data_IF_546711332077
#
_entry.id   IF_546711332077
#
_cell.length_a   1.000
_cell.length_b   1.000
_cell.length_c   1.000
_cell.angle_alpha   90.00
_cell.angle_beta   90.00
_cell.angle_gamma   90.00
#
_symmetry.space_group_name_H-M   'P 1'
#
loop_
_entity.id
_entity.type
_entity.pdbx_description
1 polymer ?
#
# COMPACT_ATOMS: atom_id res chain seq x y z
N UNK A 1 -16.10 -39.88 -3.35
CA UNK A 1 -15.69 -38.15 -4.56
C UNK A 1 -16.64 -37.47 -4.06
N UNK A 2 -18.03 -37.51 -3.45
CA UNK A 2 -18.81 -36.85 -3.55
C UNK A 2 -18.95 -35.71 -1.97
N UNK A 3 -18.52 -36.16 -1.23
CA UNK A 3 -17.98 -36.04 0.30
C UNK A 3 -16.76 -35.03 -0.01
N UNK A 4 -15.89 -35.42 -0.81
CA UNK A 4 -14.64 -34.90 -0.71
C UNK A 4 -14.45 -33.49 -1.39
N UNK A 5 -15.47 -33.49 -2.38
CA UNK A 5 -15.66 -32.57 -3.22
C UNK A 5 -16.31 -31.13 -2.37
N UNK A 6 -17.25 -31.69 -1.78
CA UNK A 6 -18.05 -31.43 -0.51
C UNK A 6 -16.94 -30.12 0.42
N UNK A 7 -16.39 -30.89 1.21
CA UNK A 7 -14.85 -30.38 1.79
C UNK A 7 -14.45 -29.33 1.18
N UNK A 8 -13.81 -29.96 0.06
CA UNK A 8 -12.91 -28.81 -0.80
C UNK A 8 -13.47 -27.47 -1.14
N UNK A 9 -14.76 -27.61 -0.74
CA UNK A 9 -15.60 -26.06 -1.94
C UNK A 9 -16.05 -25.82 -0.91
N UNK A 10 -16.46 -25.88 0.44
CA UNK A 10 -16.81 -25.54 1.69
C UNK A 10 -15.46 -24.72 2.33
N UNK A 11 -14.66 -25.66 2.10
CA UNK A 11 -12.93 -24.85 2.76
C UNK A 11 -12.56 -23.63 1.91
N UNK A 12 -12.58 -24.01 0.55
CA UNK A 12 -12.50 -22.37 -0.55
C UNK A 12 -13.39 -21.67 -0.17
N UNK A 13 -14.53 -21.65 0.18
CA UNK A 13 -15.52 -20.73 0.14
C UNK A 13 -14.82 -20.03 1.82
N UNK A 14 -14.80 -20.59 2.60
CA UNK A 14 -13.97 -19.66 3.76
C UNK A 14 -13.08 -19.18 3.96
N UNK A 15 -11.98 -19.50 2.95
CA UNK A 15 -10.77 -18.95 3.02
C UNK A 15 -11.06 -17.84 2.47
N UNK A 16 -11.78 -17.75 1.28
CA UNK A 16 -12.31 -16.49 0.38
C UNK A 16 -12.94 -15.36 1.40
N UNK A 17 -14.05 -15.98 1.84
CA UNK A 17 -14.76 -15.01 3.52
C UNK A 17 -13.60 -14.61 3.93
N UNK A 18 -12.49 -15.65 4.39
CA UNK A 18 -11.97 -14.64 5.49
C UNK A 18 -10.83 -13.68 4.74
N UNK A 19 -10.38 -13.99 3.37
CA UNK A 19 -9.43 -12.94 2.80
C UNK A 19 -10.40 -11.68 2.09
N UNK A 20 -11.29 -11.78 2.31
CA UNK A 20 -12.75 -10.39 1.93
C UNK A 20 -12.82 -9.43 2.94
N UNK A 21 -13.03 -10.50 4.50
CA UNK A 21 -13.29 -9.74 6.00
C UNK A 21 -11.47 -8.77 5.98
N UNK A 22 -10.65 -9.56 5.56
CA UNK A 22 -9.16 -9.44 6.08
C UNK A 22 -9.33 -7.42 4.75
N UNK A 23 -9.54 -7.99 3.90
CA UNK A 23 -9.57 -6.61 2.76
C UNK A 23 -10.39 -5.51 3.25
N UNK A 24 -11.76 -5.92 4.22
CA UNK A 24 -12.26 -4.87 4.66
C UNK A 24 -11.94 -4.06 5.43
N UNK A 25 -10.75 -4.95 6.58
CA UNK A 25 -10.33 -4.05 7.59
C UNK A 25 -9.43 -3.26 7.11
N UNK A 26 -8.54 -3.46 5.71
CA UNK A 26 -7.65 -2.41 5.25
C UNK A 26 -8.09 -1.23 4.94
N UNK A 27 -9.72 -1.34 4.42
CA UNK A 27 -10.77 -0.26 3.76
C UNK A 27 -10.68 0.68 5.17
N UNK A 28 -10.98 0.79 6.69
CA UNK A 28 -10.49 1.18 7.96
C UNK A 28 -9.18 1.96 7.90
N UNK A 29 -8.34 1.18 7.59
CA UNK A 29 -6.45 1.96 7.54
C UNK A 29 -6.90 2.72 6.48
N UNK A 30 -7.52 3.06 5.88
CA UNK A 30 -7.21 4.15 4.60
C UNK A 30 -7.88 5.37 4.91
N UNK A 31 -8.47 5.36 6.11
CA UNK A 31 -9.19 6.69 6.10
C UNK A 31 -8.43 7.37 7.54
N UNK A 32 -7.37 6.18 8.26
CA UNK A 32 -6.81 7.23 9.73
C UNK A 32 -5.45 7.01 9.21
N UNK A 33 -4.71 8.18 8.06
CA UNK A 33 -3.54 8.19 8.04
C UNK A 33 -3.14 9.42 8.74
N UNK A 34 -2.31 8.95 9.45
CA UNK A 34 -1.92 10.00 10.87
C UNK A 34 -0.57 10.59 10.10
N UNK A 35 -0.96 12.16 10.14
CA UNK A 35 -0.01 13.20 9.92
C UNK A 35 1.22 13.13 10.60
N UNK A 36 2.62 13.54 9.84
CA UNK A 36 3.70 13.89 10.94
C UNK A 36 3.84 15.83 11.00
N UNK A 37 3.18 16.07 12.26
CA UNK A 37 2.81 17.21 13.15
C UNK A 37 4.10 18.06 13.14
N UNK A 38 5.27 17.53 13.07
CA UNK A 38 6.46 18.15 13.25
C UNK A 38 7.36 18.75 12.13
N UNK A 39 6.31 19.20 11.79
CA UNK A 39 6.60 20.32 9.98
C UNK A 39 5.40 21.56 10.26
N UNK A 40 6.31 22.46 9.76
CA UNK A 40 5.82 23.86 9.52
C UNK A 40 4.99 23.65 7.93
N UNK A 41 3.71 23.17 8.04
CA UNK A 41 2.80 23.68 6.75
C UNK A 41 2.70 25.14 6.51
N UNK A 42 3.13 24.81 5.14
CA UNK A 42 2.77 26.11 4.04
C UNK A 42 4.28 26.54 3.52
N UNK A 43 5.55 25.82 4.35
CA UNK A 43 6.83 26.00 3.53
C UNK A 43 6.80 26.05 2.09
N UNK A 44 7.56 26.68 1.24
CA UNK A 44 7.61 26.87 0.10
C UNK A 44 8.50 25.28 -0.25
N UNK A 45 8.18 24.40 -1.27
CA UNK A 45 9.45 22.89 -1.17
C UNK A 45 10.54 23.99 -2.07
N UNK A 46 11.50 23.72 -1.95
CA UNK A 46 13.41 24.86 -2.39
C UNK A 46 13.73 23.08 -3.80
N UNK A 47 13.57 23.56 -4.37
CA UNK A 47 14.47 22.65 -5.72
C UNK A 47 15.51 23.13 -5.85
N UNK A 48 16.38 24.32 -5.05
CA UNK A 48 17.54 24.30 -5.30
C UNK A 48 18.84 23.59 -5.10
N UNK A 49 19.55 23.08 -6.06
CA UNK A 49 20.54 22.20 -5.92
C UNK A 49 20.16 20.55 -6.82
N UNK A 50 18.85 20.07 -6.92
CA UNK A 50 18.46 19.14 -7.41
C UNK A 50 18.41 19.58 -9.23
N UNK A 51 19.05 17.75 -9.40
CA UNK A 51 19.66 17.79 -10.35
C UNK A 51 18.49 16.59 -11.23
N UNK A 52 18.80 17.08 -12.75
CA UNK A 52 17.65 15.73 -13.81
C UNK A 52 19.15 14.97 -13.87
N UNK A 53 18.41 13.70 -15.06
CA UNK A 53 19.35 12.93 -15.54
C UNK A 53 20.46 13.56 -16.31
N UNK A 54 20.07 14.94 -16.45
CA UNK A 54 21.31 15.28 -17.62
C UNK A 54 22.17 16.37 -16.91
N UNK A 55 22.24 15.61 -15.65
CA UNK A 55 22.97 17.14 -14.40
C UNK A 55 22.84 17.75 -14.60
N UNK A 56 21.36 18.61 -15.55
CA UNK A 56 21.17 20.07 -15.38
C UNK A 56 20.54 20.35 -13.87
N UNK A 57 20.36 21.18 -13.47
CA UNK A 57 19.25 21.86 -12.59
C UNK A 57 18.05 21.90 -12.42
N UNK A 58 17.12 21.05 -11.73
CA UNK A 58 15.63 21.00 -12.24
C UNK A 58 15.01 22.44 -12.14
N UNK A 59 14.03 22.66 -12.84
CA UNK A 59 13.34 24.30 -12.52
C UNK A 59 12.15 24.34 -11.80
N UNK A 60 12.19 25.06 -11.19
CA UNK A 60 10.85 25.21 -9.73
C UNK A 60 9.39 25.04 -10.80
N UNK A 61 9.55 25.64 -12.37
CA UNK A 61 8.14 25.16 -12.78
C UNK A 61 7.59 23.50 -13.10
N UNK A 62 8.64 23.01 -12.54
CA UNK A 62 7.74 21.66 -12.75
C UNK A 62 6.89 21.53 -12.08
N UNK A 63 6.34 21.90 -10.35
CA UNK A 63 5.65 22.20 -9.81
C UNK A 63 4.70 22.69 -9.98
N UNK A 64 4.38 23.61 -11.36
CA UNK A 64 3.79 24.63 -11.18
C UNK A 64 1.59 23.64 -11.49
N UNK A 65 0.72 24.61 -11.07
CA UNK A 65 -0.73 24.05 -11.83
C UNK A 65 -0.77 22.54 -11.40
N UNK A 66 0.26 22.01 -10.56
CA UNK A 66 0.29 20.12 -9.82
C UNK A 66 0.28 20.11 -8.51
N UNK A 67 -0.65 19.55 -8.08
CA UNK A 67 -0.34 18.45 -6.75
C UNK A 67 0.71 17.50 -6.61
N UNK A 68 1.47 17.52 -5.98
CA UNK A 68 2.48 16.63 -6.19
C UNK A 68 2.98 15.90 -4.95
N UNK A 69 3.17 14.71 -5.54
CA UNK A 69 3.73 13.77 -4.00
C UNK A 69 5.19 13.93 -4.73
N UNK A 70 6.30 14.21 -3.44
CA UNK A 70 7.29 13.89 -3.56
C UNK A 70 8.06 12.88 -2.14
N UNK A 71 8.45 11.81 -2.78
CA UNK A 71 9.04 10.86 -2.39
C UNK A 71 10.61 10.47 -2.29
N UNK A 72 10.89 10.59 -1.16
CA UNK A 72 13.12 10.37 -1.12
C UNK A 72 13.04 8.96 -1.02
N UNK A 73 14.17 9.02 -1.57
CA UNK A 73 14.16 7.31 -1.67
C UNK A 73 15.50 6.89 -1.71
N UNK A 74 16.42 5.48 -1.76
CA UNK A 74 17.38 5.27 -1.85
C UNK A 74 17.41 3.86 -2.81
N UNK A 75 18.35 3.49 -3.51
CA UNK A 75 18.14 2.21 -4.13
C UNK A 75 18.08 1.14 -3.72
N UNK A 76 18.72 0.92 -2.38
CA UNK A 76 18.77 0.06 -1.39
C UNK A 76 17.53 -0.26 -0.60
N UNK A 77 17.12 0.52 -0.71
CA UNK A 77 15.53 0.97 0.38
C UNK A 77 14.27 -0.53 -0.44
N UNK A 78 14.27 -1.32 -0.05
CA UNK A 78 12.90 -2.55 -0.34
C UNK A 78 11.69 -1.87 -0.23
N UNK A 79 11.45 -1.13 1.17
CA UNK A 79 9.95 -0.18 1.12
C UNK A 79 9.75 0.65 0.02
N UNK A 80 11.07 1.55 -0.30
CA UNK A 80 10.82 2.37 -1.49
C UNK A 80 9.97 2.06 -2.49
N UNK A 81 11.18 0.75 -2.82
CA UNK A 81 10.29 0.05 -4.35
C UNK A 81 9.01 -0.68 -4.17
N UNK A 82 8.94 -1.52 -3.28
CA UNK A 82 7.29 -1.68 -2.97
C UNK A 82 5.98 -0.16 -3.04
N UNK A 83 6.44 0.65 -2.83
CA UNK A 83 5.94 2.10 -2.77
C UNK A 83 5.91 2.36 -4.33
N UNK A 84 6.99 2.70 -5.01
CA UNK A 84 7.18 2.63 -6.08
C UNK A 84 6.58 1.84 -7.48
N UNK A 85 6.02 0.92 -7.16
CA UNK A 85 5.32 -0.02 -7.90
C UNK A 85 3.98 -0.24 -8.08
N UNK A 86 3.26 0.74 -6.88
CA UNK A 86 1.86 1.20 -6.80
C UNK A 86 1.81 2.65 -7.33
N UNK A 87 2.85 3.53 -7.94
CA UNK A 87 2.72 4.76 -8.38
C UNK A 87 2.16 4.53 -9.64
N UNK A 88 2.24 3.49 -10.67
CA UNK A 88 1.56 3.93 -12.16
C UNK A 88 -0.13 3.56 -11.75
N UNK A 89 -0.30 2.59 -10.77
CA UNK A 89 -1.77 2.73 -10.40
C UNK A 89 -2.51 3.86 -10.08
N UNK A 90 -1.41 4.69 -8.49
CA UNK A 90 -2.27 6.15 -8.58
C UNK A 90 -2.22 7.09 -9.62
N UNK A 91 -1.08 7.24 -10.39
CA UNK A 91 -1.16 8.01 -11.46
C UNK A 91 -2.53 7.92 -12.20
N UNK A 92 -2.93 6.56 -12.55
CA UNK A 92 -4.56 6.43 -13.47
C UNK A 92 -5.70 6.75 -12.61
N UNK A 93 -5.55 6.45 -11.31
CA UNK A 93 -6.38 7.10 -10.61
C UNK A 93 -6.93 8.62 -10.47
N UNK A 94 -6.00 9.49 -10.64
CA UNK A 94 -5.74 10.71 -10.38
C UNK A 94 -6.05 11.65 -11.65
N UNK A 95 -6.23 12.71 -11.39
CA UNK A 95 -6.06 13.61 -12.66
C UNK A 95 -5.25 14.14 -13.70
N UNK A 96 -4.94 14.64 -14.54
CA UNK A 96 -3.92 15.06 -14.97
C UNK A 96 -2.81 16.58 -14.10
N UNK A 97 -4.06 17.10 -13.23
CA UNK A 97 -2.91 17.96 -11.99
C UNK A 97 -2.36 17.36 -10.75
N UNK A 98 -2.18 16.38 -10.92
CA UNK A 98 -1.49 15.20 -10.42
C UNK A 98 -0.16 14.71 -11.01
N UNK A 99 1.44 14.73 -10.21
CA UNK A 99 2.57 14.09 -10.34
C UNK A 99 3.05 13.63 -9.13
N UNK A 100 3.92 12.68 -9.49
CA UNK A 100 4.85 12.28 -8.47
C UNK A 100 6.08 12.37 -9.20
N UNK A 101 6.78 13.15 -7.94
CA UNK A 101 8.31 13.33 -8.05
C UNK A 101 8.96 12.33 -7.15
N UNK A 102 9.91 11.45 -7.75
CA UNK A 102 11.26 10.74 -6.41
C UNK A 102 12.50 11.52 -6.81
N UNK A 103 12.95 11.53 -5.44
CA UNK A 103 14.29 12.08 -5.47
C UNK A 103 15.28 11.17 -5.01
N UNK A 104 16.49 11.05 -5.37
CA UNK A 104 17.15 10.11 -4.76
C UNK A 104 18.48 10.23 -3.88
N UNK A 105 18.26 10.12 -2.86
CA UNK A 105 19.72 10.62 -2.08
C UNK A 105 21.02 9.76 -2.26
N UNK A 106 21.04 9.00 -3.24
CA UNK A 106 22.14 8.39 -3.97
C UNK A 106 23.00 9.23 -4.78
N UNK A 107 24.31 9.07 -4.27
CA UNK A 107 25.46 10.03 -5.03
C UNK A 107 24.97 9.58 -7.07
N UNK A 108 24.77 11.13 -7.47
CA UNK A 108 24.70 11.04 -8.55
C UNK A 108 25.16 9.82 -9.95
N UNK A 109 26.21 9.75 -10.00
CA UNK A 109 26.74 8.72 -10.92
C UNK A 109 26.71 7.26 -10.66
N UNK A 110 25.72 7.44 -9.55
CA UNK A 110 25.48 6.09 -8.59
C UNK A 110 23.90 5.80 -9.60
N UNK A 111 23.12 7.19 -9.12
CA UNK A 111 21.94 7.06 -9.64
C UNK A 111 21.46 6.87 -10.98
N UNK A 112 21.97 7.97 -11.49
CA UNK A 112 21.84 8.25 -13.25
C UNK A 112 21.81 6.96 -14.03
N UNK A 113 22.93 5.99 -14.46
CA UNK A 113 22.35 4.80 -14.81
C UNK A 113 21.34 4.04 -14.65
N UNK A 114 20.81 4.23 -13.38
CA UNK A 114 19.81 3.30 -13.13
C UNK A 114 17.87 3.49 -13.46
N UNK A 115 18.37 4.72 -14.14
CA UNK A 115 17.05 5.97 -14.32
C UNK A 115 17.26 6.34 -15.70
N UNK A 116 18.32 5.78 -16.56
CA UNK A 116 18.03 6.28 -17.75
C UNK A 116 17.40 5.96 -19.22
N UNK A 117 16.44 4.68 -18.45
CA UNK A 117 15.45 4.32 -19.65
C UNK A 117 14.08 4.62 -18.96
N UNK A 118 13.58 4.87 -17.61
CA UNK A 118 12.52 4.84 -17.02
C UNK A 118 11.34 5.94 -17.00
N UNK A 119 11.66 6.63 -18.38
CA UNK A 119 10.31 7.68 -18.54
C UNK A 119 9.28 7.31 -18.68
N UNK A 120 8.52 7.56 -16.94
CA UNK A 120 7.11 7.46 -17.33
C UNK A 120 6.18 8.70 -16.91
N UNK A 121 5.06 9.33 -17.64
CA UNK A 121 4.52 10.18 -17.71
C UNK A 121 3.89 10.53 -16.49
N UNK A 122 4.08 12.11 -16.28
CA UNK A 122 3.96 12.46 -14.66
C UNK A 122 4.59 11.94 -13.65
N UNK A 123 5.79 10.87 -13.72
CA UNK A 123 6.37 10.17 -12.73
C UNK A 123 7.90 10.79 -12.83
N UNK A 124 8.24 12.10 -12.49
CA UNK A 124 9.75 12.68 -12.27
C UNK A 124 10.86 11.78 -11.19
N UNK A 125 12.15 11.31 -12.13
CA UNK A 125 13.07 11.03 -10.96
C UNK A 125 13.71 11.85 -10.94
N UNK A 126 14.51 12.64 -9.88
CA UNK A 126 15.37 13.16 -9.76
C UNK A 126 16.22 12.86 -8.92
N UNK A 127 17.39 13.36 -8.93
CA UNK A 127 18.65 13.64 -7.82
C UNK A 127 18.82 14.48 -6.43
N UNK A 128 19.49 14.58 -5.72
CA UNK A 128 19.53 15.50 -4.77
C UNK A 128 20.38 16.82 -4.84
N UNK A 129 21.59 16.22 -5.71
CA UNK A 129 22.59 16.44 -6.16
C UNK A 129 23.22 17.44 -5.16
N UNK A 130 23.58 18.74 -4.96
CA UNK A 130 24.04 19.54 -3.31
C UNK A 130 22.74 19.96 -2.80
N UNK A 131 21.72 19.66 -2.65
CA UNK A 131 20.83 20.41 -2.45
C UNK A 131 20.69 20.11 -0.44
N UNK A 132 20.55 20.96 0.22
CA UNK A 132 20.24 20.90 1.36
C UNK A 132 19.16 20.22 1.93
N UNK A 133 18.04 19.65 1.30
CA UNK A 133 16.64 19.38 1.56
C UNK A 133 16.57 18.51 2.49
N UNK A 134 17.44 17.71 2.64
CA UNK A 134 17.47 16.42 3.74
C UNK A 134 17.45 17.42 5.22
N UNK A 135 18.60 17.66 5.20
CA UNK A 135 18.63 18.68 6.81
C UNK A 135 17.34 19.38 6.50
N UNK A 136 17.19 20.15 5.65
CA UNK A 136 15.81 21.49 5.71
C UNK A 136 14.67 21.15 6.05
N UNK A 137 14.00 19.91 5.64
CA UNK A 137 13.17 18.83 5.53
C UNK A 137 13.47 18.27 6.87
N UNK A 138 14.33 18.02 7.61
CA UNK A 138 14.44 16.72 8.63
C UNK A 138 14.42 15.64 8.39
N UNK A 139 14.49 15.32 7.11
CA UNK A 139 14.58 13.78 6.61
C UNK A 139 15.38 12.37 7.64
N UNK A 140 14.89 11.89 8.61
CA UNK A 140 15.38 10.97 9.20
C UNK A 140 15.42 9.57 8.31
N UNK A 141 14.09 9.82 7.73
CA UNK A 141 14.14 7.77 6.92
C UNK A 141 13.90 7.85 5.82
N UNK A 142 13.64 6.87 5.30
CA UNK A 142 13.12 6.29 3.86
C UNK A 142 11.99 5.21 4.16
N UNK A 143 11.18 4.84 3.00
CA UNK A 143 10.53 6.56 2.26
C UNK A 143 10.37 7.60 3.10
N UNK A 144 10.58 9.22 2.62
CA UNK A 144 9.84 10.17 3.21
C UNK A 144 9.25 10.81 2.56
N UNK A 145 7.96 11.35 2.18
CA UNK A 145 7.12 11.65 1.30
C UNK A 145 6.57 13.40 1.93
N UNK A 146 6.36 14.20 1.24
CA UNK A 146 5.81 15.18 1.07
C UNK A 146 4.52 15.43 0.04
N UNK A 147 3.42 15.75 0.41
CA UNK A 147 2.30 16.75 -0.65
C UNK A 147 2.54 17.81 -0.76
N UNK A 148 2.91 18.58 -1.80
CA UNK A 148 3.25 19.84 -2.32
C UNK A 148 1.25 20.09 -3.47
N UNK A 149 1.10 21.50 -2.67
CA UNK A 149 -0.35 22.03 -3.39
C UNK A 149 0.07 22.70 -4.64
N UNK A 150 -0.62 23.45 -5.64
CA UNK A 150 0.08 23.66 -7.03
C UNK A 150 0.38 25.02 -7.24
N UNK A 151 0.90 25.24 -5.86
CA UNK A 151 2.23 26.78 -5.78
C UNK A 151 3.15 26.10 -5.20
N UNK A 152 3.20 24.75 -5.38
CA UNK A 152 4.61 23.86 -4.49
C UNK A 152 4.81 23.91 -2.94
N UNK A 153 3.88 24.50 -2.50
CA UNK A 153 3.91 24.61 -0.92
C UNK A 153 3.77 23.61 -0.31
N UNK A 154 4.24 22.88 0.51
CA UNK A 154 4.05 21.73 1.76
C UNK A 154 2.79 21.53 2.23
N UNK A 155 1.68 20.72 1.47
CA UNK A 155 0.53 20.57 2.85
C UNK A 155 0.33 19.17 3.25
N UNK A 156 1.02 18.27 3.59
CA UNK A 156 1.11 17.30 4.13
C UNK A 156 2.35 16.65 4.56
N UNK A 157 3.07 16.17 5.80
CA UNK A 157 3.83 14.69 5.48
C UNK A 157 3.18 13.82 5.65
N UNK A 158 3.17 12.78 4.87
CA UNK A 158 2.30 11.79 5.57
C UNK A 158 4.09 10.81 6.27
N UNK A 159 3.44 10.21 7.51
CA UNK A 159 4.35 9.09 7.94
C UNK A 159 4.51 8.42 7.39
N UNK A 160 6.54 7.36 7.20
CA UNK A 160 6.55 6.46 6.69
C UNK A 160 5.58 5.47 5.95
N UNK A 161 5.47 5.22 4.74
CA UNK A 161 4.46 4.34 4.03
C UNK A 161 3.15 4.77 3.70
N UNK A 162 2.67 6.07 4.22
CA UNK A 162 1.82 6.53 4.04
C UNK A 162 1.11 7.61 2.93
N UNK A 163 2.22 7.47 1.89
CA UNK A 163 2.44 8.81 0.83
C UNK A 163 1.19 8.14 0.34
N UNK A 164 0.78 7.05 -0.25
CA UNK A 164 0.28 7.07 -1.36
C UNK A 164 -1.58 6.80 -0.65
N UNK A 165 -1.41 6.57 0.59
CA UNK A 165 -2.92 6.72 1.49
C UNK A 165 -3.07 8.85 1.55
N UNK A 166 -2.45 9.03 1.51
CA UNK A 166 -2.60 10.88 1.70
C UNK A 166 -2.72 11.41 0.32
N UNK A 167 -2.53 10.65 -0.72
CA UNK A 167 -2.49 11.53 -2.17
C UNK A 167 -4.43 10.43 -2.59
N UNK A 168 -4.55 9.54 -1.64
CA UNK A 168 -5.95 8.64 -2.20
C UNK A 168 -6.94 9.27 -1.34
N UNK A 169 -6.17 9.88 0.18
CA UNK A 169 -7.51 10.74 1.21
C UNK A 169 -7.88 12.12 0.11
N UNK A 170 -6.60 12.49 -0.17
CA UNK A 170 -6.58 14.29 -0.82
C UNK A 170 -7.66 14.07 -1.84
N UNK A 171 -7.61 12.94 -2.86
CA UNK A 171 -8.13 12.97 -4.28
C UNK A 171 -9.36 12.45 -3.62
N UNK A 172 -9.64 11.80 -2.66
CA UNK A 172 -11.17 11.53 -2.30
C UNK A 172 -11.21 9.66 -3.12
N UNK A 173 -10.17 9.24 -3.44
CA UNK A 173 -10.37 7.86 -3.93
C UNK A 173 -10.53 6.81 -3.28
N UNK A 174 -11.84 6.24 -3.61
CA UNK A 174 -12.26 5.12 -2.96
C UNK A 174 -11.94 3.89 -3.73
N UNK A 175 -11.18 3.02 -2.62
CA UNK A 175 -10.61 1.95 -3.52
C UNK A 175 -12.26 0.76 -3.75
N UNK A 176 -12.03 0.33 -4.96
CA UNK A 176 -13.10 -0.66 -5.11
C UNK A 176 -13.14 -2.01 -4.56
N UNK A 177 -13.67 -2.50 -3.86
CA UNK A 177 -13.12 -4.50 -3.44
C UNK A 177 -12.39 -5.25 -3.81
N UNK A 178 -12.27 -4.94 -5.15
CA UNK A 178 -11.39 -5.69 -6.02
C UNK A 178 -9.78 -5.62 -6.11
N UNK A 179 -9.68 -4.17 -5.72
CA UNK A 179 -8.32 -3.43 -5.45
C UNK A 179 -7.44 -3.44 -4.02
N UNK A 180 -8.70 -3.56 -2.87
CA UNK A 180 -8.71 -3.73 -1.99
C UNK A 180 -8.27 -5.85 -1.68
N UNK A 181 -8.61 -6.23 -2.02
CA UNK A 181 -8.68 -7.82 -2.08
C UNK A 181 -7.29 -7.84 -3.13
N UNK A 182 -7.09 -7.62 -3.96
CA UNK A 182 -5.60 -7.76 -4.76
C UNK A 182 -4.55 -7.12 -3.80
N UNK A 183 -4.83 -5.20 -3.12
CA UNK A 183 -3.76 -5.19 -2.13
C UNK A 183 -3.27 -6.61 -1.37
N UNK A 184 -4.22 -6.62 -0.31
CA UNK A 184 -4.48 -7.77 0.66
C UNK A 184 -3.48 -8.88 0.47
N UNK A 185 -3.74 -9.82 -0.52
CA UNK A 185 -3.03 -10.76 -1.02
C UNK A 185 -1.75 -10.33 -1.52
N UNK A 186 -1.60 -9.30 -2.23
CA UNK A 186 -0.17 -8.67 -2.12
C UNK A 186 0.70 -8.62 -1.22
N UNK A 187 0.06 -7.88 -0.57
CA UNK A 187 1.10 -7.76 1.00
C UNK A 187 1.00 -8.80 1.60
N UNK A 188 0.12 -9.95 2.23
CA UNK A 188 0.50 -11.56 2.94
C UNK A 188 1.43 -11.80 1.61
N UNK A 189 1.86 -11.68 0.50
CA UNK A 189 2.83 -12.84 -0.12
C UNK A 189 4.34 -11.68 0.34
N UNK A 190 4.30 -10.56 0.05
CA UNK A 190 5.51 -9.86 0.29
C UNK A 190 5.96 -9.82 1.30
N UNK A 191 5.28 -9.66 2.73
CA UNK A 191 5.71 -10.42 3.98
C UNK A 191 5.73 -11.78 4.55
N UNK A 192 5.91 -12.53 3.37
CA UNK A 192 5.75 -13.51 3.68
C UNK A 192 4.83 -14.49 4.47
N UNK A 193 3.93 -13.69 5.34
CA UNK A 193 2.54 -14.29 5.73
C UNK A 193 1.68 -15.15 5.49
N UNK A 194 1.36 -15.41 3.83
CA UNK A 194 0.49 -15.99 3.30
C UNK A 194 0.53 -17.28 3.59
N UNK A 195 1.72 -18.18 4.21
CA UNK A 195 2.04 -19.29 4.81
C UNK A 195 0.98 -19.47 6.25
N UNK A 196 1.44 -18.69 7.12
CA UNK A 196 0.95 -18.13 8.42
C UNK A 196 -0.86 -17.57 8.41
N UNK A 197 -0.93 -17.45 6.94
CA UNK A 197 -2.49 -16.99 7.22
C UNK A 197 -2.98 -18.46 6.54
N UNK A 198 -2.78 -18.87 6.18
CA UNK A 198 -3.61 -19.84 5.21
C UNK A 198 -3.66 -21.53 6.21
N UNK A 199 -2.35 -21.42 7.04
CA UNK A 199 -2.27 -21.88 8.37
C UNK A 199 -3.02 -22.12 9.31
N UNK A 200 -3.31 -20.50 9.94
CA UNK A 200 -4.06 -20.00 10.91
C UNK A 200 -5.63 -20.54 10.48
N UNK A 201 -5.78 -19.90 8.93
CA UNK A 201 -7.61 -20.37 9.40
C UNK A 201 -7.55 -21.87 8.35
N UNK A 202 -6.94 -22.78 8.08
CA UNK A 202 -7.00 -23.85 7.73
C UNK A 202 -7.02 -24.33 9.03
N UNK A 203 -6.65 -24.32 10.09
CA UNK A 203 -6.47 -24.52 11.98
C UNK A 203 -7.80 -24.63 12.58
N UNK A 204 -8.39 -23.03 12.19
CA UNK A 204 -9.64 -22.88 12.27
C UNK A 204 -10.64 -23.46 12.01
N UNK A 205 -10.67 -23.54 10.59
CA UNK A 205 -11.95 -24.11 9.66
C UNK A 205 -11.94 -25.54 9.88
N UNK A 206 -10.73 -26.18 10.19
CA UNK A 206 -11.08 -27.82 11.21
C UNK A 206 -11.29 -27.47 12.07
N UNK A 207 -11.54 -26.57 13.13
CA UNK A 207 -12.48 -26.78 14.66
C UNK A 207 -13.72 -26.54 14.23
N UNK A 208 -14.44 -25.41 13.47
CA UNK A 208 -15.75 -25.22 12.96
C UNK A 208 -16.29 -26.33 12.82
N UNK A 209 -15.44 -27.03 10.99
CA UNK A 209 -15.89 -28.10 10.60
C UNK A 209 -16.29 -29.61 11.55
N UNK A 210 -15.24 -29.87 12.64
CA UNK A 210 -15.24 -30.47 13.81
C UNK A 210 -16.49 -30.17 14.60
N UNK A 211 -16.55 -29.02 14.99
CA UNK A 211 -17.64 -29.05 15.83
C UNK A 211 -19.10 -29.29 15.31
N UNK A 212 -19.39 -28.84 13.72
CA UNK A 212 -20.53 -28.94 12.84
C UNK A 212 -20.42 -30.44 12.79
N UNK A 213 -19.59 -31.34 12.81
CA UNK A 213 -19.61 -32.80 12.83
C UNK A 213 -20.33 -33.40 14.03
N UNK A 214 -19.53 -32.51 15.19
CA UNK A 214 -20.15 -33.14 16.87
C UNK A 214 -21.54 -33.21 16.65
N UNK A 215 -21.68 -31.80 16.32
CA UNK A 215 -23.19 -31.07 16.36
C UNK A 215 -24.64 -32.28 15.78
N UNK A 216 -23.64 -32.82 14.40
CA UNK A 216 -24.84 -33.90 13.74
C UNK A 216 -24.60 -35.13 14.51
N UNK A 217 -23.69 -35.36 14.94
CA UNK A 217 -23.75 -37.02 15.76
C UNK A 217 -24.87 -36.80 16.70
N UNK A 218 -24.75 -35.54 17.56
CA UNK A 218 -25.44 -35.29 19.01
C UNK A 218 -26.78 -35.16 18.39
N UNK A 219 -26.87 -34.61 17.24
CA UNK A 219 -28.45 -35.07 17.17
C UNK A 219 -29.19 -36.11 16.29
N UNK A 220 -28.21 -36.82 15.99
CA UNK A 220 -29.22 -38.13 15.31
C UNK A 220 -28.82 -38.93 16.67
N UNK A 221 -27.95 -38.84 17.39
CA UNK A 221 -27.88 -39.68 18.77
C UNK A 221 -29.25 -39.39 19.97
N UNK A 222 -29.52 -38.29 19.47
CA UNK A 222 -31.04 -38.06 20.43
C UNK A 222 -32.28 -38.17 19.50
N UNK A 223 -32.44 -38.13 18.22
CA UNK A 223 -33.82 -38.74 17.56
C UNK A 223 -33.23 -40.09 18.11
N UNK A 224 -32.21 -40.98 17.75
CA UNK A 224 -32.20 -42.20 17.55
C UNK A 224 -33.15 -42.95 18.82
N UNK A 225 -32.20 -42.22 19.70
CA UNK A 225 -33.03 -42.57 21.50
C UNK A 225 -34.18 -42.48 21.90
N UNK A 226 -34.75 -41.29 21.10
CA UNK A 226 -36.29 -40.79 21.40
C UNK A 226 -37.34 -41.92 20.63
N UNK A 227 -36.93 -42.01 19.41
CA UNK A 227 -36.96 -43.46 18.74
C UNK A 227 -37.59 -44.78 19.54
N UNK A 228 -36.50 -44.95 19.76
CA UNK A 228 -36.63 -46.12 20.50
C UNK A 228 -37.48 -46.19 22.02
N UNK A 229 -37.55 -44.98 22.70
CA UNK A 229 -38.26 -44.76 24.06
C UNK A 229 -39.67 -44.96 23.63
N UNK A 230 -39.99 -45.01 22.40
CA UNK A 230 -41.65 -44.59 21.96
C UNK A 230 -41.95 -45.42 21.18
N UNK A 231 -40.80 -46.85 21.00
CA UNK A 231 -41.61 -48.24 20.44
C UNK A 231 -41.60 -49.17 21.50
#
# INVERSE_FOLDING_TARGET
MKRVIFIIVSFVIFITFCLTLGSLELKKTYTDFKEDISFEKTQKFNLNGILKIDSTVVNPKILADKTTLVQFSFNGCTPCRKAKDRFPKLLNQTGKNFQIITISIDKFDFWKPLNENKNIKRWTRLNIGNSNLIKSLKIIGYPTYFVLNENGEIISRPSHFSGIKAIRNYFKIKPNILDLFIEHIRNLLDSNRLFNYVFMYTFLYLILFGVIILLRLLIKKRWVTKYKNNA
#
